data_IF_301600696385
#
_entry.id   IF_301600696385
#
_cell.length_a   1.000
_cell.length_b   1.000
_cell.length_c   1.000
_cell.angle_alpha   90.00
_cell.angle_beta   90.00
_cell.angle_gamma   90.00
#
_symmetry.space_group_name_H-M   'P 1'
#
loop_
_entity.id
_entity.type
_entity.pdbx_description
1 polymer ?
#
# COMPACT_ATOMS: atom_id res chain seq x y z
N UNK A 1 19.20 -22.26 -2.60
CA UNK A 1 19.52 -22.18 -4.06
C UNK A 1 19.68 -20.53 -4.50
N UNK A 2 20.10 -20.03 -5.26
CA UNK A 2 20.58 -19.08 -5.58
C UNK A 2 20.44 -18.99 -7.37
N UNK A 3 19.36 -17.99 -7.67
CA UNK A 3 19.38 -17.82 -8.95
C UNK A 3 20.11 -16.56 -9.64
N UNK A 4 20.72 -16.17 -10.93
CA UNK A 4 21.13 -14.76 -11.67
C UNK A 4 20.47 -15.06 -12.64
N UNK A 5 19.92 -13.61 -13.16
CA UNK A 5 19.44 -13.69 -14.47
C UNK A 5 20.19 -12.38 -15.00
N UNK A 6 20.83 -12.53 -15.73
CA UNK A 6 21.75 -11.28 -16.76
C UNK A 6 21.00 -10.66 -18.09
N UNK A 7 21.16 -9.45 -17.90
CA UNK A 7 20.56 -8.70 -18.72
C UNK A 7 19.05 -8.90 -19.63
N UNK A 8 18.63 -8.34 -18.46
CA UNK A 8 16.85 -9.24 -18.91
C UNK A 8 16.19 -8.53 -19.89
N UNK A 9 16.86 -7.37 -20.31
CA UNK A 9 16.25 -6.18 -21.17
C UNK A 9 14.80 -5.83 -21.20
N UNK A 10 14.79 -5.42 -19.82
CA UNK A 10 13.48 -4.96 -19.35
C UNK A 10 12.30 -5.79 -19.75
N UNK A 11 12.07 -6.96 -19.83
CA UNK A 11 11.17 -8.48 -20.31
C UNK A 11 10.60 -8.02 -18.99
N UNK A 12 9.45 -8.46 -19.68
CA UNK A 12 7.71 -8.69 -18.52
C UNK A 12 7.86 -9.92 -17.60
N UNK A 13 7.07 -9.83 -16.64
CA UNK A 13 6.79 -11.48 -15.27
C UNK A 13 7.78 -12.04 -15.46
N UNK A 14 8.82 -11.43 -15.01
CA UNK A 14 10.00 -12.54 -14.75
C UNK A 14 10.12 -12.58 -12.82
N UNK A 15 10.21 -13.66 -12.50
CA UNK A 15 9.94 -14.09 -11.37
C UNK A 15 8.51 -14.36 -11.40
N UNK A 16 7.04 -14.30 -11.46
CA UNK A 16 6.26 -14.47 -11.30
C UNK A 16 6.31 -15.71 -10.58
N UNK A 17 4.92 -15.73 -9.45
CA UNK A 17 4.85 -17.44 -9.07
C UNK A 17 5.28 -17.71 -7.95
N UNK A 18 6.68 -17.27 -7.72
CA UNK A 18 7.90 -18.16 -6.99
C UNK A 18 7.41 -18.37 -5.33
N UNK A 19 7.01 -19.38 -5.59
CA UNK A 19 6.44 -19.95 -3.99
C UNK A 19 7.42 -20.73 -3.02
N UNK A 20 8.66 -20.79 -3.34
CA UNK A 20 9.65 -20.96 -2.35
C UNK A 20 10.76 -20.13 -2.30
N UNK A 21 11.39 -20.23 -0.68
CA UNK A 21 12.58 -19.26 0.10
C UNK A 21 14.20 -19.37 -1.29
N UNK A 22 13.91 -18.79 -2.28
CA UNK A 22 15.10 -18.92 -2.89
C UNK A 22 15.39 -17.23 -3.21
N UNK A 23 16.99 -16.98 -2.82
CA UNK A 23 17.64 -15.80 -3.73
C UNK A 23 17.86 -16.01 -5.28
N UNK A 24 17.24 -14.60 -5.41
CA UNK A 24 17.08 -14.23 -6.67
C UNK A 24 17.64 -12.72 -7.35
N UNK A 25 18.67 -12.67 -8.27
CA UNK A 25 19.06 -11.07 -8.28
C UNK A 25 19.43 -11.44 -9.86
N UNK A 26 18.40 -9.84 -10.47
CA UNK A 26 18.06 -9.53 -11.60
C UNK A 26 19.05 -8.21 -11.77
N UNK A 27 20.56 -8.71 -12.53
CA UNK A 27 21.51 -7.77 -13.33
C UNK A 27 21.01 -6.69 -14.17
N UNK A 28 20.12 -5.54 -14.56
CA UNK A 28 19.45 -4.71 -15.18
C UNK A 28 18.13 -4.51 -14.77
N UNK A 29 17.67 -4.24 -15.90
CA UNK A 29 16.35 -3.73 -15.31
C UNK A 29 14.85 -4.23 -15.67
N UNK A 30 13.72 -4.79 -14.63
CA UNK A 30 12.67 -5.37 -15.03
C UNK A 30 11.66 -4.91 -15.94
N UNK A 31 10.70 -5.34 -16.57
CA UNK A 31 9.69 -4.70 -17.05
C UNK A 31 8.42 -5.20 -16.25
N UNK A 32 6.97 -5.19 -16.68
CA UNK A 32 5.80 -5.08 -15.67
C UNK A 32 5.79 -6.55 -15.26
N UNK A 33 5.17 -6.23 -14.15
CA UNK A 33 4.69 -7.89 -13.02
C UNK A 33 6.13 -8.84 -12.72
N UNK A 34 7.22 -8.15 -12.74
CA UNK A 34 8.35 -8.47 -12.05
C UNK A 34 7.81 -8.93 -10.89
N UNK A 35 8.35 -10.30 -10.21
CA UNK A 35 7.47 -10.72 -8.93
C UNK A 35 6.48 -10.53 -8.46
N UNK A 36 5.51 -10.90 -9.16
CA UNK A 36 4.12 -11.15 -9.09
C UNK A 36 3.39 -12.39 -8.18
N UNK A 37 2.93 -12.39 -7.75
CA UNK A 37 2.10 -13.46 -7.34
C UNK A 37 3.40 -14.59 -6.23
N UNK A 38 4.52 -13.72 -5.58
CA UNK A 38 5.42 -14.42 -5.12
C UNK A 38 4.88 -14.94 -3.56
N UNK A 39 5.55 -16.23 -3.05
CA UNK A 39 5.31 -16.11 -1.65
C UNK A 39 6.73 -16.54 -1.14
N UNK A 40 7.65 -15.84 -0.77
CA UNK A 40 8.72 -15.85 0.29
C UNK A 40 10.48 -16.05 -0.91
N UNK A 41 10.65 -15.35 -1.70
CA UNK A 41 11.62 -15.06 -1.54
C UNK A 41 12.49 -13.81 -1.68
N UNK A 42 13.87 -14.08 -2.26
CA UNK A 42 14.50 -12.74 -1.90
C UNK A 42 14.92 -12.39 -3.30
N UNK A 43 15.00 -11.29 -3.76
CA UNK A 43 14.59 -10.58 -4.70
C UNK A 43 15.33 -9.40 -4.63
N UNK A 44 16.60 -8.98 -5.95
CA UNK A 44 17.18 -8.08 -5.53
C UNK A 44 17.23 -8.13 -7.16
N UNK A 45 16.73 -6.51 -7.70
CA UNK A 45 16.97 -5.68 -9.09
C UNK A 45 17.95 -4.72 -8.99
N UNK A 46 18.78 -4.92 -9.79
CA UNK A 46 19.88 -3.69 -9.50
C UNK A 46 19.52 -2.68 -10.71
N UNK A 47 18.58 -2.83 -11.46
CA UNK A 47 17.85 -1.84 -12.52
C UNK A 47 16.65 -0.88 -12.17
N UNK A 48 15.81 -0.60 -12.85
CA UNK A 48 14.44 -0.28 -12.86
C UNK A 48 13.56 -1.67 -12.98
N UNK A 49 12.40 -1.29 -12.20
CA UNK A 49 10.92 -2.30 -12.53
C UNK A 49 9.95 -1.11 -13.29
N UNK A 50 9.36 -1.92 -14.09
CA UNK A 50 8.07 -1.59 -14.32
C UNK A 50 6.73 -1.62 -13.46
N UNK A 51 5.67 -1.36 -14.01
CA UNK A 51 4.62 -1.41 -13.59
C UNK A 51 4.27 -3.15 -12.48
N UNK A 52 3.35 -3.00 -11.45
CA UNK A 52 3.26 -3.93 -10.95
C UNK A 52 4.03 -4.55 -10.00
N UNK A 53 5.29 -4.40 -9.58
CA UNK A 53 6.32 -4.77 -9.31
C UNK A 53 6.13 -5.39 -7.94
N UNK A 54 5.98 -6.61 -7.43
CA UNK A 54 5.75 -7.33 -6.23
C UNK A 54 4.16 -7.68 -6.17
N UNK A 55 2.99 -7.12 -7.42
CA UNK A 55 1.79 -7.94 -7.31
C UNK A 55 1.42 -8.49 -6.41
N UNK A 56 0.50 -8.47 -5.42
CA UNK A 56 0.03 -9.42 -5.01
C UNK A 56 0.80 -10.76 -4.12
N UNK A 57 2.26 -9.57 -3.86
CA UNK A 57 3.39 -10.58 -3.22
C UNK A 57 2.49 -10.68 -1.64
N UNK A 58 2.82 -12.41 -1.21
CA UNK A 58 2.14 -13.15 -0.46
C UNK A 58 3.03 -13.19 0.67
N UNK A 59 4.45 -13.19 0.38
CA UNK A 59 5.91 -12.83 1.95
C UNK A 59 7.03 -12.66 0.77
N UNK A 60 7.91 -12.65 1.65
CA UNK A 60 9.28 -12.21 0.98
C UNK A 60 10.00 -10.70 0.94
N UNK A 61 11.30 -10.81 0.16
CA UNK A 61 11.56 -9.55 0.52
C UNK A 61 12.32 -9.32 -1.18
N UNK A 62 11.38 -8.32 -1.36
CA UNK A 62 12.18 -7.32 -2.98
C UNK A 62 12.43 -6.22 -2.48
N UNK A 63 13.31 -6.50 -3.91
CA UNK A 63 14.32 -5.40 -3.57
C UNK A 63 14.63 -4.35 -5.12
N UNK A 64 14.82 -2.92 -4.90
CA UNK A 64 15.56 -2.73 -6.56
C UNK A 64 15.58 -1.40 -6.07
N UNK A 65 16.88 -1.49 -6.98
CA UNK A 65 18.05 0.06 -6.40
C UNK A 65 17.80 1.11 -7.53
N UNK A 66 17.07 0.82 -8.74
CA UNK A 66 16.54 2.03 -9.01
C UNK A 66 14.59 2.49 -8.81
N UNK A 67 14.13 2.89 -9.18
CA UNK A 67 12.88 3.27 -9.56
C UNK A 67 11.72 1.89 -9.75
N UNK A 68 10.47 2.02 -9.05
CA UNK A 68 9.44 1.20 -9.51
C UNK A 68 8.37 2.06 -10.31
N UNK A 69 8.12 1.73 -11.04
CA UNK A 69 6.41 2.41 -11.67
C UNK A 69 5.39 1.99 -10.98
N UNK A 70 3.89 2.24 -11.75
CA UNK A 70 3.35 2.11 -11.16
C UNK A 70 2.66 0.79 -10.33
N UNK A 71 1.30 1.02 -9.67
CA UNK A 71 1.00 0.09 -9.20
C UNK A 71 1.92 -1.06 -7.93
N UNK A 72 3.39 -0.27 -7.91
CA UNK A 72 3.96 -1.32 -6.83
C UNK A 72 3.87 -1.95 -6.00
N UNK A 73 3.47 -2.93 -5.29
CA UNK A 73 3.30 -3.68 -3.98
C UNK A 73 1.94 -3.16 -4.11
N UNK A 74 0.92 -3.47 -5.18
CA UNK A 74 -0.36 -3.73 -4.98
C UNK A 74 -1.15 -4.98 -4.50
N UNK A 75 -1.43 -5.05 -3.76
CA UNK A 75 -2.75 -6.03 -3.07
C UNK A 75 -1.70 -7.08 -2.21
N UNK A 76 -0.72 -6.69 -1.78
CA UNK A 76 0.44 -7.23 -0.98
C UNK A 76 -0.03 -7.17 0.22
N UNK A 77 0.15 -8.80 0.40
CA UNK A 77 -0.33 -9.04 1.71
C UNK A 77 0.28 -9.32 2.91
N UNK A 78 1.61 -9.59 2.96
CA UNK A 78 2.54 -9.70 3.92
C UNK A 78 3.73 -9.41 3.09
N UNK A 79 5.58 -10.00 3.54
CA UNK A 79 6.41 -9.44 3.23
C UNK A 79 7.02 -7.90 3.06
N UNK A 80 8.21 -7.69 2.26
CA UNK A 80 8.69 -6.66 2.10
C UNK A 80 8.79 -6.40 0.63
N UNK A 81 8.74 -5.26 0.19
CA UNK A 81 9.37 -4.82 -0.68
C UNK A 81 9.91 -2.69 -0.54
N UNK A 82 11.48 -2.74 -0.77
CA UNK A 82 12.47 -1.95 -0.91
C UNK A 82 12.41 -1.10 -2.23
N UNK A 83 12.34 -0.06 -2.53
CA UNK A 83 12.56 0.61 -3.77
C UNK A 83 13.61 1.93 -3.05
N UNK A 84 14.74 1.80 -3.66
CA UNK A 84 15.97 2.77 -3.42
C UNK A 84 15.62 4.08 -3.99
N UNK A 85 15.21 4.07 -5.45
CA UNK A 85 14.24 5.49 -6.44
C UNK A 85 12.96 5.51 -5.58
N UNK A 86 12.39 6.18 -6.75
CA UNK A 86 11.12 6.31 -6.38
C UNK A 86 9.81 5.42 -6.74
N UNK A 87 9.27 5.66 -6.18
CA UNK A 87 7.54 4.90 -6.61
C UNK A 87 6.55 5.71 -7.56
N UNK A 88 6.14 4.86 -8.60
CA UNK A 88 5.00 4.99 -9.34
C UNK A 88 3.63 5.87 -8.94
N UNK A 89 2.48 6.05 -9.17
CA UNK A 89 1.06 5.98 -9.08
C UNK A 89 0.60 4.72 -8.34
N UNK A 90 -0.12 5.22 -7.34
CA UNK A 90 -0.84 3.95 -7.00
C UNK A 90 -0.18 2.80 -6.26
N UNK A 91 1.28 2.95 -6.20
CA UNK A 91 1.91 2.28 -5.42
C UNK A 91 1.35 1.48 -3.80
N UNK A 92 0.96 0.23 -4.02
CA UNK A 92 0.75 0.04 -2.25
C UNK A 92 -1.21 0.00 -2.45
N UNK A 93 -1.49 0.26 -3.64
CA UNK A 93 -3.07 0.20 -4.10
C UNK A 93 -3.69 -0.86 -3.05
N UNK A 94 -4.81 -1.10 -2.33
CA UNK A 94 -5.34 -2.23 -2.23
C UNK A 94 -4.15 -3.13 -1.33
N UNK A 95 -3.82 -2.68 -0.70
CA UNK A 95 -2.19 -3.60 0.32
C UNK A 95 -3.35 -3.78 1.61
N UNK A 96 -2.93 -4.75 1.97
CA UNK A 96 -3.90 -5.15 2.71
C UNK A 96 -2.83 -5.92 4.20
N UNK A 97 -1.48 -6.46 3.53
CA UNK A 97 -0.28 -6.14 5.22
C UNK A 97 0.80 -6.14 4.36
N UNK A 98 2.09 -5.94 5.24
CA UNK A 98 3.81 -6.25 4.60
C UNK A 98 3.94 -4.39 4.75
N UNK A 99 5.39 -4.21 4.19
CA UNK A 99 5.90 -3.07 4.18
C UNK A 99 6.41 -2.77 2.79
N UNK A 100 5.53 -1.64 2.41
CA UNK A 100 6.67 -1.20 1.26
C UNK A 100 7.14 0.55 1.65
N UNK A 101 8.72 0.03 1.76
CA UNK A 101 9.56 1.04 1.92
C UNK A 101 10.40 1.99 0.93
N UNK A 102 9.72 3.36 0.43
CA UNK A 102 10.65 3.95 -0.86
C UNK A 102 11.99 4.94 -0.21
N UNK A 103 12.90 5.14 -0.62
CA UNK A 103 13.73 6.03 -0.28
C UNK A 103 13.40 7.19 -1.34
N UNK A 104 12.96 6.87 -2.14
CA UNK A 104 12.76 8.47 -3.00
C UNK A 104 11.55 9.32 -2.92
N UNK A 105 10.69 9.79 -3.89
CA UNK A 105 8.95 9.97 -3.88
C UNK A 105 8.09 9.00 -4.49
N UNK A 106 7.01 9.53 -3.86
CA UNK A 106 5.99 8.41 -4.44
C UNK A 106 4.87 9.65 -5.00
N UNK A 107 4.54 8.63 -6.27
CA UNK A 107 3.31 9.00 -7.43
C UNK A 107 2.36 9.15 -6.95
N UNK A 108 1.30 9.76 -7.60
CA UNK A 108 -0.34 10.00 -7.31
C UNK A 108 -1.02 8.86 -6.55
N UNK A 109 -2.21 8.94 -5.47
CA UNK A 109 -3.02 7.99 -5.01
C UNK A 109 -2.07 7.21 -4.57
N UNK A 110 -0.53 7.02 -3.76
CA UNK A 110 0.07 6.02 -3.04
C UNK A 110 -0.78 5.43 -2.21
N UNK A 111 -0.67 4.06 -1.60
CA UNK A 111 -1.83 4.21 -0.63
C UNK A 111 -3.11 3.91 -0.54
N UNK A 112 -3.81 4.16 -2.25
CA UNK A 112 -4.96 4.12 -2.45
C UNK A 112 -6.00 2.79 -1.99
N UNK A 113 -6.91 2.80 -1.04
CA UNK A 113 -7.78 1.91 -0.89
C UNK A 113 -7.68 1.17 0.07
N UNK A 114 -5.84 1.78 0.59
CA UNK A 114 -5.64 0.47 1.21
C UNK A 114 -6.26 -0.10 3.04
N UNK A 115 -5.84 -1.08 2.67
CA UNK A 115 -7.14 -2.44 4.05
C UNK A 115 -5.76 -2.57 5.40
N UNK A 116 -4.92 -2.49 4.98
CA UNK A 116 -3.45 -2.91 6.00
C UNK A 116 -1.95 -2.55 5.45
N UNK A 117 -1.14 -2.65 6.35
CA UNK A 117 0.05 -3.15 6.41
C UNK A 117 0.70 -1.24 6.40
N UNK A 118 2.20 -1.17 6.00
CA UNK A 118 2.91 0.22 6.28
C UNK A 118 3.43 0.76 5.13
N UNK A 119 3.12 1.77 4.91
CA UNK A 119 4.25 2.39 3.50
C UNK A 119 4.84 3.31 4.19
N UNK A 120 6.21 3.50 3.83
CA UNK A 120 7.70 4.14 4.44
C UNK A 120 7.76 5.40 2.75
N UNK A 121 7.19 6.34 3.11
CA UNK A 121 8.11 7.36 2.05
C UNK A 121 9.24 8.29 2.89
N UNK A 122 10.37 7.91 2.43
CA UNK A 122 12.04 8.87 3.07
C UNK A 122 11.55 10.43 1.88
N UNK A 123 11.18 10.44 0.67
CA UNK A 123 10.68 11.49 -0.21
C UNK A 123 9.20 12.03 0.22
N UNK A 124 8.94 12.98 -1.00
CA UNK A 124 7.90 14.12 -1.32
C UNK A 124 6.17 12.51 -1.49
N UNK A 125 5.42 13.12 -1.22
CA UNK A 125 4.34 12.57 -1.79
C UNK A 125 2.99 13.32 -2.62
N UNK A 126 2.91 12.52 -3.36
CA UNK A 126 2.21 13.00 -4.79
C UNK A 126 0.75 13.29 -4.32
N UNK A 127 0.14 13.86 -5.06
CA UNK A 127 -1.64 14.14 -4.99
C UNK A 127 -2.47 13.07 -4.35
N UNK A 128 -3.53 12.97 -3.33
CA UNK A 128 -4.14 12.17 -3.16
C UNK A 128 -3.24 11.38 -2.54
N UNK A 129 -2.80 11.40 -1.56
CA UNK A 129 -2.18 10.26 -0.56
C UNK A 129 -3.34 9.47 0.18
N UNK A 130 -3.34 8.19 0.08
CA UNK A 130 -4.11 7.33 1.00
C UNK A 130 -5.82 7.36 0.63
N UNK A 131 -5.45 7.50 -0.91
CA UNK A 131 -7.30 7.99 -1.18
C UNK A 131 -7.77 6.81 -0.73
N UNK A 132 -9.50 6.98 -0.16
CA UNK A 132 -9.87 6.00 0.25
C UNK A 132 -9.38 4.41 1.09
N UNK A 133 -8.56 5.11 1.95
CA UNK A 133 -7.76 4.35 2.55
C UNK A 133 -8.50 3.86 3.85
N UNK A 134 -8.87 2.33 3.90
CA UNK A 134 -9.81 1.81 5.20
C UNK A 134 -9.18 1.72 6.62
N UNK A 135 -7.85 1.16 6.18
CA UNK A 135 -6.81 0.45 7.28
C UNK A 135 -5.14 0.85 7.05
N UNK A 136 -4.12 0.60 8.16
CA UNK A 136 -2.74 0.76 7.67
C UNK A 136 -2.56 2.10 8.10
N UNK A 137 -1.29 2.04 7.91
CA UNK A 137 -0.30 3.21 7.69
C UNK A 137 0.60 3.70 6.62
N UNK A 138 0.23 4.90 6.91
CA UNK A 138 2.03 5.60 5.82
C UNK A 138 2.42 6.59 6.65
N UNK A 139 3.48 6.70 6.37
CA UNK A 139 4.42 7.43 6.63
C UNK A 139 4.94 8.27 5.54
N UNK A 140 5.01 9.60 5.74
CA UNK A 140 6.07 10.42 4.74
C UNK A 140 7.05 11.13 5.46
N UNK A 141 8.63 11.35 5.00
CA UNK A 141 9.42 12.29 5.63
C UNK A 141 9.14 13.97 4.79
N UNK A 142 8.84 13.60 4.00
CA UNK A 142 8.65 15.01 2.91
C UNK A 142 7.98 15.84 2.78
N UNK A 143 6.98 16.18 1.79
CA UNK A 143 5.99 17.20 1.85
C UNK A 143 5.44 16.35 0.82
N UNK A 144 3.93 16.54 1.37
CA UNK A 144 2.65 15.97 1.05
C UNK A 144 1.65 16.79 0.27
N UNK A 145 1.79 16.37 -1.13
CA UNK A 145 0.77 17.57 -1.68
C UNK A 145 -0.59 17.77 -1.35
N UNK A 146 -1.32 16.51 -1.50
CA UNK A 146 -2.62 16.37 -1.06
C UNK A 146 -3.00 15.40 -0.47
N UNK A 147 -3.42 15.31 0.56
CA UNK A 147 -4.49 13.78 0.83
C UNK A 147 -5.34 13.49 -0.02
N UNK A 148 -5.86 12.19 -0.08
CA UNK A 148 -6.85 11.57 -0.56
C UNK A 148 -8.10 11.58 0.00
N UNK A 149 -9.41 11.32 -0.14
CA UNK A 149 -10.43 11.18 0.70
C UNK A 149 -10.46 9.76 1.81
N UNK A 150 -10.81 10.25 2.82
CA UNK A 150 -10.66 9.23 4.14
C UNK A 150 -9.34 9.28 4.32
N UNK A 151 -8.44 10.18 3.91
CA UNK A 151 -6.86 10.37 4.94
C UNK A 151 -7.05 10.74 5.57
N UNK A 152 -6.10 11.42 6.84
CA UNK A 152 -6.15 12.42 7.95
C UNK A 152 -4.54 11.95 8.13
N UNK A 153 -3.83 13.16 8.50
CA UNK A 153 -2.38 13.39 9.32
C UNK A 153 -2.88 13.01 11.12
N UNK A 154 -2.06 12.40 11.64
CA UNK A 154 -2.35 11.92 13.17
C UNK A 154 -1.28 12.45 13.44
N UNK A 155 -1.52 11.80 15.33
CA UNK A 155 0.13 12.60 15.64
C UNK A 155 0.72 11.34 16.00
N UNK A 156 2.36 11.29 15.52
CA UNK A 156 3.30 10.30 15.68
C UNK A 156 3.24 9.80 17.31
N UNK A 157 2.99 8.70 17.37
CA UNK A 157 3.84 7.72 18.88
C UNK A 157 4.92 7.36 19.12
N UNK A 158 5.58 7.25 20.13
CA UNK A 158 6.34 6.69 20.69
C UNK A 158 6.78 4.76 19.95
N UNK A 159 5.95 4.78 19.84
CA UNK A 159 5.65 3.22 19.39
C UNK A 159 5.56 3.17 17.87
N UNK A 160 5.31 3.99 17.22
CA UNK A 160 5.57 4.01 15.30
C UNK A 160 6.80 4.19 15.55
N UNK A 161 7.22 5.42 16.16
CA UNK A 161 9.65 5.63 15.92
C UNK A 161 10.16 4.57 16.32
N UNK A 162 10.00 3.51 17.25
CA UNK A 162 10.30 2.45 17.61
C UNK A 162 10.03 1.31 16.40
N UNK A 163 8.98 1.32 15.97
CA UNK A 163 8.88 0.41 14.33
C UNK A 163 9.61 1.02 13.37
N UNK A 164 9.22 2.32 12.89
CA UNK A 164 10.17 2.90 11.85
C UNK A 164 11.27 2.49 11.84
N UNK A 165 11.87 2.71 13.27
CA UNK A 165 13.23 2.63 13.46
C UNK A 165 14.01 1.35 13.04
N UNK A 166 13.19 0.08 13.74
CA UNK A 166 13.46 -1.26 13.60
C UNK A 166 13.33 -1.42 11.96
N UNK A 167 12.18 -1.39 11.07
CA UNK A 167 12.35 -1.39 9.77
C UNK A 167 13.30 -0.88 8.64
N UNK A 168 13.73 0.46 8.91
CA UNK A 168 14.14 0.77 8.35
C UNK A 168 16.19 0.23 8.64
N UNK A 169 16.32 -0.40 10.04
CA UNK A 169 17.63 -1.24 10.59
C UNK A 169 17.67 -2.13 10.09
N UNK A 170 16.51 -3.08 9.49
CA UNK A 170 16.22 -4.27 8.98
C UNK A 170 16.72 -4.09 7.24
N UNK A 171 16.37 -3.30 6.90
CA UNK A 171 16.50 -3.04 5.43
C UNK A 171 17.86 -1.86 5.15
N UNK A 172 18.45 -1.99 6.46
CA UNK A 172 20.34 -1.35 6.40
C UNK A 172 19.96 0.43 5.77
N UNK A 173 18.68 1.20 6.02
CA UNK A 173 18.69 2.11 5.88
C UNK A 173 18.83 3.09 7.14
N UNK A 174 19.55 4.12 6.61
CA UNK A 174 19.84 5.06 7.67
C UNK A 174 19.00 5.90 7.54
N UNK A 175 18.30 6.81 8.60
CA UNK A 175 17.57 8.31 8.01
C UNK A 175 17.07 8.83 9.80
N UNK A 176 17.63 9.77 10.06
CA UNK A 176 17.58 10.94 11.22
C UNK A 176 16.49 11.56 11.12
N UNK A 177 15.53 11.96 10.05
CA UNK A 177 14.61 12.60 10.31
C UNK A 177 12.97 12.28 10.95
N UNK A 178 12.09 13.22 10.77
CA UNK A 178 10.87 12.62 10.87
C UNK A 178 10.11 12.90 10.29
N UNK A 179 8.69 11.70 10.88
CA UNK A 179 7.72 11.45 9.87
C UNK A 179 6.65 11.99 10.24
N UNK A 180 5.50 12.21 9.08
CA UNK A 180 3.85 12.65 8.93
C UNK A 180 3.41 11.23 9.04
N UNK A 181 2.35 11.11 10.02
CA UNK A 181 1.76 9.64 10.05
C UNK A 181 0.49 9.71 9.42
N UNK A 182 0.08 9.17 8.57
CA UNK A 182 -1.25 9.11 7.87
C UNK A 182 -1.85 7.41 8.04
N UNK A 183 -3.32 7.79 8.80
CA UNK A 183 -4.34 7.12 8.75
C UNK A 183 -5.75 7.23 8.01
N UNK A 184 -6.15 6.23 7.86
CA UNK A 184 -8.09 6.55 7.83
C UNK A 184 -8.70 7.40 8.91
N UNK A 185 -9.94 7.99 8.35
CA UNK A 185 -10.01 8.99 8.90
C UNK A 185 -11.65 8.62 10.20
N UNK A 186 -11.11 7.00 9.89
CA UNK A 186 -12.80 6.51 10.68
C UNK A 186 -13.53 6.49 10.25
N UNK A 187 -14.01 7.37 8.90
CA UNK A 187 -15.07 6.72 8.26
C UNK A 187 -15.67 5.69 7.78
N UNK A 188 -14.16 4.84 6.85
CA UNK A 188 -14.52 3.40 6.98
C UNK A 188 -14.71 1.95 7.97
N UNK A 189 -14.32 2.79 9.34
CA UNK A 189 -14.99 2.00 9.96
C UNK A 189 -16.23 2.00 10.07
N UNK A 190 -17.17 2.73 9.55
CA UNK A 190 -18.58 2.71 10.00
C UNK A 190 -19.31 1.83 8.56
N UNK A 191 -18.34 1.80 7.66
CA UNK A 191 -18.98 0.53 6.55
C UNK A 191 -18.74 -1.10 7.27
N UNK A 192 -17.57 -0.78 8.24
CA UNK A 192 -17.68 -2.55 9.02
C UNK A 192 -18.56 -2.59 9.96
N UNK A 193 -18.97 -1.41 10.49
CA UNK A 193 -20.11 -1.66 11.49
C UNK A 193 -20.99 -1.45 11.15
N UNK A 194 -21.58 -1.58 9.51
CA UNK A 194 -22.28 -1.70 8.57
C UNK A 194 -22.90 -3.41 8.41
N UNK A 195 -21.29 -4.11 8.33
CA UNK A 195 -21.46 -5.32 8.35
C UNK A 195 -21.78 -6.04 9.24
N UNK A 196 -21.67 -5.75 10.10
CA UNK A 196 -22.09 -6.38 11.74
C UNK A 196 -23.49 -6.29 11.99
N UNK A 197 -24.05 -5.19 11.43
CA UNK A 197 -25.36 -5.08 12.14
C UNK A 197 -25.76 -3.86 13.23
N UNK A 198 -24.63 -3.58 13.53
CA UNK A 198 -24.09 -2.48 14.30
C UNK A 198 -24.52 -0.81 14.22
N UNK A 199 -24.60 -0.38 12.91
CA UNK A 199 -24.92 0.57 12.45
C UNK A 199 -25.10 1.52 11.57
N UNK A 200 -25.86 1.63 10.75
CA UNK A 200 -26.09 2.07 9.72
C UNK A 200 -26.04 3.53 9.69
N UNK A 201 -25.94 4.11 10.88
CA UNK A 201 -26.02 5.96 10.47
C UNK A 201 -25.63 5.97 11.99
N UNK A 202 -25.09 7.00 12.42
CA UNK A 202 -25.25 7.61 13.67
C UNK A 202 -26.48 7.75 14.36
N UNK A 203 -26.82 7.54 15.75
CA UNK A 203 -27.96 7.92 16.42
C UNK A 203 -29.08 8.60 15.84
N UNK A 204 -28.63 9.89 15.08
CA UNK A 204 -29.72 10.48 13.86
C UNK A 204 -30.32 9.96 12.96
N UNK A 205 -30.15 9.31 12.50
CA UNK A 205 -30.54 8.22 11.49
C UNK A 205 -31.00 7.16 11.50
N UNK A 206 -31.03 6.35 12.71
CA UNK A 206 -32.09 5.29 12.94
C UNK A 206 -33.57 6.40 13.16
N UNK A 207 -33.33 6.76 13.58
CA UNK A 207 -34.56 7.99 13.85
C UNK A 207 -35.37 8.03 12.77
N UNK A 208 -34.26 8.44 11.43
CA UNK A 208 -35.07 9.06 10.43
C UNK A 208 -35.70 8.19 9.45
N UNK A 209 -34.91 6.91 9.49
CA UNK A 209 -35.44 5.44 8.87
C UNK A 209 -36.78 5.07 9.62
N UNK A 210 -36.49 5.28 11.03
CA UNK A 210 -38.24 4.44 11.60
C UNK A 210 -38.87 5.66 11.31
N UNK A 211 -38.77 6.65 11.25
CA UNK A 211 -39.57 8.15 10.67
C UNK A 211 -40.61 7.42 9.49
N UNK A 212 -39.52 7.49 8.58
CA UNK A 212 -39.79 6.88 7.32
C UNK A 212 -40.30 5.57 7.00
N UNK A 213 -40.26 4.88 7.80
CA UNK A 213 -41.35 3.76 7.62
C UNK A 213 -42.75 4.02 8.43
N UNK A 214 -42.71 4.76 9.08
CA UNK A 214 -43.84 4.98 9.69
C UNK A 214 -44.85 5.96 8.97
N UNK A 215 -44.41 6.93 7.76
CA UNK A 215 -44.29 7.75 6.77
C UNK A 215 -44.98 7.05 5.50
N UNK A 216 -44.85 5.77 5.55
CA UNK A 216 -45.64 4.70 4.37
C UNK A 216 -44.82 5.30 3.12
N UNK A 217 -43.73 5.65 2.74
CA UNK A 217 -43.05 6.64 1.61
C UNK A 217 -42.18 4.89 1.21
N UNK A 218 -42.69 4.44 0.40
CA UNK A 218 -42.04 3.29 0.01
C UNK A 218 -41.28 3.47 -1.39
N UNK A 219 -40.63 4.79 -1.65
CA UNK A 219 -39.55 4.83 -2.23
C UNK A 219 -38.62 5.20 -1.90
N UNK A 220 -38.19 4.43 -1.43
CA UNK A 220 -36.62 4.52 -0.69
C UNK A 220 -35.65 2.83 -1.27
N UNK A 221 -35.32 3.22 -2.77
CA UNK A 221 -34.08 2.09 -3.17
C UNK A 221 -34.43 0.65 -3.41
N UNK A 222 -35.16 0.85 -3.91
CA UNK A 222 -35.15 -0.73 -5.11
C UNK A 222 -33.59 -0.79 -5.65
N UNK A 223 -32.48 -1.19 -5.17
CA UNK A 223 -31.56 -1.81 -6.29
C UNK A 223 -32.14 -2.97 -6.62
N UNK A 224 -32.85 -2.64 -8.03
CA UNK A 224 -33.07 -3.68 -8.89
C UNK A 224 -31.73 -4.39 -9.58
N UNK A 225 -31.43 -5.52 -8.81
CA UNK A 225 -30.31 -6.81 -10.02
C UNK A 225 -30.62 -6.70 -10.91
N UNK A 226 -30.08 -6.25 -12.41
CA UNK A 226 -29.71 -6.82 -13.64
C UNK A 226 -28.54 -7.46 -13.72
#
# INVERSE_FOLDING_TARGET
DRIVLLNPDARHNLVVGLTTAVSVTIQGSAGYFCAGLCDGPVLNVSGNVGWGFGDNLMNGLLSVDGNAGAVCGVAMRSGDVLVRGNIGSRAGQVMKGGTLLCLGNAGYRAGSMMMGGTIIILGDAREALGEFIMDGEIYVAGNIESLGEDAVITEMRSEDDERLARILEQHEVTYSGGFQKIISDQRALRYAEYESGELLFGAGAEKKAQDAVVDGNRDVMNFDAD
#
